data_IF_734726886415
#
_entry.id   IF_734726886415
#
_cell.length_a   1.000
_cell.length_b   1.000
_cell.length_c   1.000
_cell.angle_alpha   90.00
_cell.angle_beta   90.00
_cell.angle_gamma   90.00
#
_symmetry.space_group_name_H-M   'P 1'
#
loop_
_entity.id
_entity.type
_entity.pdbx_description
1 polymer ?
#
# COMPACT_ATOMS: atom_id res chain seq x y z
N UNK A 1 5.58 37.27 -69.45
CA UNK A 1 6.81 36.91 -68.72
C UNK A 1 5.96 36.72 -67.05
N UNK A 2 5.20 35.65 -66.65
CA UNK A 2 4.57 35.81 -64.97
C UNK A 2 5.17 34.89 -64.50
N UNK A 3 6.15 35.74 -63.48
CA UNK A 3 6.88 35.35 -62.16
C UNK A 3 5.95 34.59 -60.90
N UNK A 4 5.91 33.30 -60.81
CA UNK A 4 5.12 32.88 -60.04
C UNK A 4 5.84 32.69 -58.37
N UNK A 5 5.34 33.44 -57.05
CA UNK A 5 6.50 33.42 -56.28
C UNK A 5 5.83 31.89 -55.12
N UNK A 6 6.55 31.42 -55.32
CA UNK A 6 6.48 30.08 -54.46
C UNK A 6 6.48 30.79 -52.56
N UNK A 7 5.16 30.52 -51.86
CA UNK A 7 5.28 31.23 -50.23
C UNK A 7 5.80 30.13 -49.77
N UNK A 8 6.48 29.84 -49.28
CA UNK A 8 6.97 28.74 -48.36
C UNK A 8 6.49 29.09 -46.94
N UNK A 9 5.48 28.25 -46.44
CA UNK A 9 4.99 28.42 -45.03
C UNK A 9 6.14 27.51 -44.64
N UNK A 10 6.17 28.27 -42.87
CA UNK A 10 7.21 27.26 -42.04
C UNK A 10 6.33 26.55 -41.11
N UNK A 11 6.85 25.36 -41.44
CA UNK A 11 5.45 23.87 -40.89
C UNK A 11 6.08 24.52 -38.96
N UNK A 12 5.31 25.04 -38.25
CA UNK A 12 5.92 25.19 -36.72
C UNK A 12 5.78 24.07 -35.84
N UNK A 13 6.62 23.16 -35.70
CA UNK A 13 6.52 21.49 -34.92
C UNK A 13 6.46 22.15 -33.41
N UNK A 14 5.14 21.64 -33.49
CA UNK A 14 5.15 21.85 -31.51
C UNK A 14 5.13 20.50 -30.96
N UNK A 15 6.76 20.79 -30.47
CA UNK A 15 7.04 19.66 -29.23
C UNK A 15 6.48 19.43 -28.23
N UNK A 16 5.43 18.83 -27.90
CA UNK A 16 4.53 18.52 -26.91
C UNK A 16 5.63 18.11 -25.64
N UNK A 17 5.95 18.72 -24.80
CA UNK A 17 6.65 18.22 -23.85
C UNK A 17 5.75 17.55 -22.80
N UNK A 18 5.87 16.60 -22.88
CA UNK A 18 5.63 15.13 -22.07
C UNK A 18 6.22 15.06 -20.80
N UNK A 19 5.67 16.55 -19.90
CA UNK A 19 6.19 16.17 -18.22
C UNK A 19 6.09 14.27 -18.25
N UNK A 20 6.70 13.79 -18.16
CA UNK A 20 7.06 12.43 -17.26
C UNK A 20 6.61 12.75 -15.99
N UNK A 21 5.83 12.67 -15.45
CA UNK A 21 5.49 13.15 -13.69
C UNK A 21 6.17 11.61 -13.46
N UNK A 22 7.36 11.75 -12.76
CA UNK A 22 7.85 10.63 -12.31
C UNK A 22 7.43 11.16 -10.89
N UNK A 23 6.45 10.93 -10.36
CA UNK A 23 5.86 11.28 -8.65
C UNK A 23 7.23 10.66 -7.90
N UNK A 24 7.58 11.32 -7.21
CA UNK A 24 8.32 11.12 -6.44
C UNK A 24 8.01 10.29 -5.67
N UNK A 25 9.26 9.28 -5.56
CA UNK A 25 8.87 8.44 -4.93
C UNK A 25 8.49 9.01 -3.46
N UNK A 26 7.62 8.66 -2.61
CA UNK A 26 7.29 8.94 -1.12
C UNK A 26 8.53 7.83 -0.07
N UNK A 27 8.65 8.99 0.72
CA UNK A 27 9.59 8.19 1.89
C UNK A 27 9.69 6.63 2.41
N UNK A 28 8.07 6.63 2.85
CA UNK A 28 7.22 6.03 2.86
C UNK A 28 7.35 4.55 2.49
N UNK A 29 7.23 4.16 0.66
CA UNK A 29 7.57 3.09 0.10
C UNK A 29 8.71 3.54 -0.51
N UNK A 30 10.09 3.64 -0.33
CA UNK A 30 11.21 3.42 -0.93
C UNK A 30 11.72 2.19 0.01
N UNK A 31 11.77 1.09 -1.25
CA UNK A 31 12.83 -0.03 -0.97
C UNK A 31 11.58 -1.03 -1.87
N UNK A 32 11.86 -2.49 -1.66
CA UNK A 32 11.32 -3.75 -1.78
C UNK A 32 11.43 -4.86 -0.39
N UNK A 33 10.00 -5.47 -0.56
CA UNK A 33 9.79 -6.38 0.14
C UNK A 33 9.37 -7.50 -0.40
N UNK A 34 10.04 -8.71 0.27
CA UNK A 34 9.63 -10.61 -0.39
C UNK A 34 8.56 -10.28 -0.47
N UNK A 35 7.92 -10.76 -1.51
CA UNK A 35 6.34 -11.14 -1.54
C UNK A 35 5.89 -12.72 -1.12
N UNK A 36 4.79 -12.47 -0.09
CA UNK A 36 4.45 -13.84 0.10
C UNK A 36 4.42 -15.56 0.01
N UNK A 37 4.42 -15.19 -1.48
CA UNK A 37 4.39 -16.37 -2.19
C UNK A 37 5.58 -16.10 -3.70
N UNK A 38 6.34 -17.27 -3.36
CA UNK A 38 7.14 -17.03 -5.08
C UNK A 38 8.42 -16.26 -4.41
N UNK A 39 9.34 -15.61 -5.05
CA UNK A 39 10.47 -15.31 -5.11
C UNK A 39 10.56 -13.68 -5.72
N UNK A 40 9.19 -13.32 -5.94
CA UNK A 40 9.29 -11.85 -6.16
C UNK A 40 9.53 -10.97 -5.43
N UNK A 41 10.48 -9.90 -5.59
CA UNK A 41 9.90 -8.65 -4.64
C UNK A 41 8.83 -7.65 -5.07
N UNK A 42 7.86 -7.16 -4.36
CA UNK A 42 7.30 -6.01 -4.27
C UNK A 42 8.04 -5.20 -4.38
N UNK A 43 8.06 -4.02 -5.14
CA UNK A 43 8.42 -2.99 -4.91
C UNK A 43 7.68 -2.00 -4.87
N UNK A 44 7.98 -0.85 -3.37
CA UNK A 44 7.19 -0.44 -2.92
C UNK A 44 6.21 0.82 -3.73
N UNK A 45 7.38 1.21 -4.24
CA UNK A 45 7.09 2.72 -5.01
C UNK A 45 6.31 2.40 -6.09
N UNK A 46 7.14 1.20 -6.81
CA UNK A 46 6.04 0.75 -7.98
C UNK A 46 4.87 0.43 -7.67
N UNK A 47 4.56 -0.21 -6.82
CA UNK A 47 3.27 -1.14 -6.62
C UNK A 47 2.16 0.33 -6.45
N UNK A 48 2.28 1.22 -5.37
CA UNK A 48 1.63 1.56 -4.11
C UNK A 48 1.45 3.25 -4.68
N UNK A 49 2.80 3.98 -5.43
CA UNK A 49 2.70 5.54 -5.79
C UNK A 49 2.21 5.87 -5.90
N UNK A 50 1.56 7.34 -5.64
CA UNK A 50 0.33 7.79 -6.09
C UNK A 50 -0.77 7.13 -5.83
N UNK A 51 -1.34 6.27 -4.87
CA UNK A 51 -2.34 5.34 -4.56
C UNK A 51 -2.42 5.65 -3.12
N UNK A 52 -3.72 5.91 -2.86
CA UNK A 52 -4.05 5.54 -0.99
C UNK A 52 -4.08 3.92 -0.86
N UNK A 53 -3.59 3.85 0.01
CA UNK A 53 -3.10 2.53 0.72
C UNK A 53 -3.41 2.36 2.16
N UNK A 54 -3.91 1.07 2.23
CA UNK A 54 -3.82 0.51 3.52
C UNK A 54 -2.60 -0.27 4.04
N UNK A 55 -2.01 0.18 5.09
CA UNK A 55 -0.94 -0.97 5.41
C UNK A 55 -1.23 -1.74 6.76
N UNK A 56 -1.10 -2.83 7.02
CA UNK A 56 -1.58 -3.60 8.14
C UNK A 56 -1.04 -4.90 8.45
N UNK A 57 -0.18 -4.90 9.77
CA UNK A 57 0.54 -5.89 10.56
C UNK A 57 0.08 -7.01 10.81
N UNK A 58 0.09 -8.18 10.26
CA UNK A 58 -0.58 -9.33 10.63
C UNK A 58 -0.04 -10.46 11.27
N UNK A 59 -0.86 -11.59 11.58
CA UNK A 59 0.06 -12.88 12.44
C UNK A 59 -1.14 -13.65 12.23
N UNK A 60 -0.94 -15.04 11.93
CA UNK A 60 -1.80 -16.19 11.57
C UNK A 60 -1.89 -17.00 12.62
N UNK A 61 -1.64 -16.49 13.73
CA UNK A 61 -2.04 -17.04 14.99
C UNK A 61 -2.87 -16.22 15.89
N UNK A 62 -3.15 -15.35 15.70
CA UNK A 62 -3.60 -13.85 16.66
C UNK A 62 -5.32 -14.17 16.20
N UNK A 63 -5.64 -14.22 17.86
CA UNK A 63 -7.41 -13.70 17.88
C UNK A 63 -7.75 -12.52 17.19
N UNK A 64 -7.00 -11.84 16.33
CA UNK A 64 -7.48 -10.79 15.84
C UNK A 64 -7.23 -11.31 13.84
N UNK A 65 -7.06 -12.49 13.81
CA UNK A 65 -6.91 -13.31 12.43
C UNK A 65 -8.18 -13.19 11.72
N UNK A 66 -9.64 -13.24 12.29
CA UNK A 66 -10.97 -13.38 11.96
C UNK A 66 -11.14 -11.50 10.88
N UNK A 67 -10.36 -10.36 11.48
CA UNK A 67 -10.46 -9.31 10.62
C UNK A 67 -9.68 -9.77 9.18
N UNK A 68 -9.27 -10.69 8.77
CA UNK A 68 -8.72 -10.78 6.94
C UNK A 68 -10.03 -10.50 6.17
N UNK A 69 -11.20 -11.33 7.01
CA UNK A 69 -12.47 -11.37 6.40
C UNK A 69 -12.74 -10.20 5.27
N UNK A 70 -12.71 -9.00 6.73
CA UNK A 70 -13.43 -7.81 6.63
C UNK A 70 -12.13 -6.52 6.30
N UNK A 71 -10.87 -7.48 6.06
CA UNK A 71 -10.46 -6.66 5.40
C UNK A 71 -10.20 -6.84 3.45
N UNK A 72 -10.63 -7.69 3.39
CA UNK A 72 -10.76 -8.05 2.64
C UNK A 72 -11.60 -7.55 1.56
N UNK A 73 -13.26 -8.27 2.36
CA UNK A 73 -14.51 -7.46 1.84
C UNK A 73 -13.68 -5.69 1.80
N UNK A 74 -13.55 -5.53 2.44
CA UNK A 74 -13.33 -3.66 2.91
C UNK A 74 -12.07 -3.38 1.13
N UNK A 75 -10.60 -4.33 0.90
CA UNK A 75 -10.27 -4.47 -0.25
C UNK A 75 -11.18 -4.50 -1.62
N UNK A 76 -12.12 -5.19 -1.63
CA UNK A 76 -12.77 -5.52 -2.69
C UNK A 76 -13.78 -3.94 -3.08
N UNK A 77 -14.20 -3.43 -2.10
CA UNK A 77 -15.49 -2.65 -1.95
C UNK A 77 -14.74 -1.32 -2.81
N UNK A 78 -13.14 -0.96 -2.30
CA UNK A 78 -12.62 0.42 -2.64
C UNK A 78 -11.93 0.22 -3.36
N UNK A 79 -10.84 -0.69 -3.72
CA UNK A 79 -9.88 -1.77 -5.25
C UNK A 79 -10.24 -0.84 -5.98
N UNK A 80 -11.17 -0.97 -6.79
CA UNK A 80 -11.43 -0.47 -7.60
C UNK A 80 -11.93 1.50 -8.05
N UNK A 81 -12.17 2.02 -7.01
CA UNK A 81 -11.66 3.17 -6.82
C UNK A 81 -10.43 4.08 -6.77
N UNK A 82 -9.42 2.68 -6.70
CA UNK A 82 -7.78 2.85 -7.11
C UNK A 82 -6.96 2.98 -5.16
N UNK A 83 -8.20 2.44 -4.59
CA UNK A 83 -7.94 1.48 -3.23
C UNK A 83 -6.25 0.14 -2.88
N UNK A 84 -5.26 0.40 -2.67
CA UNK A 84 -4.59 -0.55 -1.96
C UNK A 84 -3.85 -1.39 -0.96
N UNK A 85 -4.13 -2.07 -0.81
CA UNK A 85 -3.62 -2.97 0.58
C UNK A 85 -2.32 -3.84 0.55
N UNK A 86 -1.46 -3.65 1.46
CA UNK A 86 -0.53 -4.35 1.83
C UNK A 86 -0.29 -4.85 3.38
N UNK A 87 -0.72 -6.60 3.42
CA UNK A 87 -0.61 -7.03 4.61
C UNK A 87 0.83 -7.42 4.86
N UNK A 88 1.49 -7.39 5.91
CA UNK A 88 3.04 -7.72 6.27
C UNK A 88 2.66 -8.14 7.59
N UNK A 89 2.95 -9.54 7.46
CA UNK A 89 3.05 -10.83 8.80
C UNK A 89 4.17 -10.58 9.53
N UNK A 90 4.03 -10.31 10.90
CA UNK A 90 5.44 -9.81 11.59
C UNK A 90 5.13 -11.15 13.12
N UNK A 91 6.12 -11.20 13.34
CA UNK A 91 6.29 -12.14 14.52
C UNK A 91 7.01 -11.47 16.05
N UNK A 92 6.81 -10.44 15.69
CA UNK A 92 7.17 -9.30 16.88
C UNK A 92 6.37 -9.57 18.29
N UNK A 93 5.08 -10.03 17.66
CA UNK A 93 4.28 -10.38 18.49
C UNK A 93 4.02 -11.61 18.90
N UNK A 94 5.11 -12.73 18.36
CA UNK A 94 5.17 -14.02 19.07
C UNK A 94 3.81 -14.89 18.50
N UNK A 95 2.85 -14.47 16.94
CA UNK A 95 1.89 -14.80 16.58
C UNK A 95 2.01 -15.29 15.29
N UNK A 96 3.10 -15.40 14.51
CA UNK A 96 3.37 -15.84 13.51
C UNK A 96 4.14 -16.90 13.02
N UNK A 97 3.74 -17.76 11.80
CA UNK A 97 4.98 -18.86 11.79
C UNK A 97 6.25 -18.62 10.85
N UNK A 98 7.11 -18.87 11.19
CA UNK A 98 8.34 -19.01 10.62
C UNK A 98 8.44 -19.41 8.76
N UNK A 99 7.39 -20.36 8.43
CA UNK A 99 7.36 -21.02 7.76
C UNK A 99 5.87 -20.27 6.62
N UNK A 100 6.86 -19.51 5.63
CA UNK A 100 6.02 -18.30 4.52
C UNK A 100 4.76 -19.12 3.71
N UNK A 101 4.91 -20.48 3.57
CA UNK A 101 3.41 -21.39 3.22
C UNK A 101 2.71 -21.35 4.29
N UNK A 102 2.92 -22.14 5.48
CA UNK A 102 1.60 -22.10 6.09
C UNK A 102 1.11 -20.22 6.47
N UNK A 103 1.17 -19.16 6.66
CA UNK A 103 0.88 -18.35 6.66
C UNK A 103 0.56 -17.75 5.07
N UNK A 104 0.63 -18.64 3.97
CA UNK A 104 0.01 -17.93 2.98
C UNK A 104 -1.24 -19.13 2.62
N UNK A 105 -1.14 -20.20 3.38
CA UNK A 105 -2.48 -21.34 3.58
C UNK A 105 -3.49 -19.98 4.23
N UNK A 106 -2.96 -19.79 5.30
CA UNK A 106 -3.87 -18.97 6.19
C UNK A 106 -4.77 -17.75 5.81
N UNK A 107 -3.88 -17.05 4.74
CA UNK A 107 -4.07 -15.65 4.40
C UNK A 107 -4.73 -15.72 2.93
N UNK A 108 -4.43 -17.08 2.02
CA UNK A 108 -5.34 -17.24 0.96
C UNK A 108 -6.03 -17.67 0.83
N UNK A 109 -6.16 -19.35 1.38
CA UNK A 109 -6.61 -20.38 1.35
C UNK A 109 -8.01 -20.61 2.56
N UNK A 110 -7.57 -20.00 3.52
CA UNK A 110 -8.59 -20.00 4.74
C UNK A 110 -9.63 -18.67 4.57
N UNK A 111 -8.93 -17.44 4.70
CA UNK A 111 -9.58 -16.07 4.86
C UNK A 111 -9.93 -15.40 3.03
N UNK A 112 -9.13 -16.25 1.79
CA UNK A 112 -9.28 -15.54 0.60
C UNK A 112 -9.03 -14.26 0.59
N UNK A 113 -8.19 -13.74 1.20
CA UNK A 113 -7.49 -12.66 0.64
C UNK A 113 -6.58 -12.63 -0.55
N UNK A 114 -6.95 -11.51 -0.97
CA UNK A 114 -6.31 -11.14 -2.82
C UNK A 114 -5.43 -10.45 -2.69
N UNK A 115 -5.44 -9.12 -1.44
CA UNK A 115 -4.40 -7.84 -1.64
C UNK A 115 -3.26 -8.24 -1.29
N UNK A 116 -2.63 -7.58 -1.71
CA UNK A 116 -0.54 -8.03 -1.68
C UNK A 116 -0.42 -8.16 0.03
N UNK A 117 0.47 -9.44 -0.11
CA UNK A 117 0.97 -9.90 1.21
C UNK A 117 2.48 -10.15 1.07
N UNK A 118 3.52 -9.78 2.00
CA UNK A 118 5.01 -10.22 2.44
C UNK A 118 5.61 -11.19 2.70
N UNK A 119 6.77 -11.88 2.98
CA UNK A 119 6.59 -12.59 3.81
C UNK A 119 7.09 -11.94 5.30
N UNK A 120 7.17 -12.60 6.20
CA UNK A 120 7.19 -12.21 7.77
C UNK A 120 8.53 -11.23 7.70
N UNK A 121 8.13 -9.99 8.47
CA UNK A 121 8.80 -8.53 8.59
C UNK A 121 8.80 -8.40 9.82
N UNK A 122 10.09 -7.83 10.54
CA UNK A 122 10.16 -6.94 11.66
C UNK A 122 9.56 -6.02 11.47
N UNK A 123 7.77 -5.33 11.84
CA UNK A 123 7.24 -3.71 12.06
C UNK A 123 7.95 -3.19 13.17
N UNK A 124 8.12 -3.58 14.15
CA UNK A 124 8.40 -2.85 15.70
C UNK A 124 9.77 -2.77 16.40
N UNK A 125 10.35 -1.84 17.00
CA UNK A 125 11.72 -2.07 18.16
C UNK A 125 12.71 -1.42 16.99
N UNK A 126 13.98 -2.05 17.31
CA UNK A 126 15.46 -1.65 16.52
C UNK A 126 15.44 -1.89 14.65
N UNK A 127 14.92 -3.48 14.98
CA UNK A 127 15.00 -4.27 13.40
C UNK A 127 13.45 -3.91 12.83
N UNK A 128 12.52 -3.15 12.70
CA UNK A 128 11.90 -2.53 11.67
C UNK A 128 12.09 -2.35 10.66
N UNK A 129 11.46 -2.80 9.43
CA UNK A 129 11.74 -2.37 8.34
C UNK A 129 11.25 -1.12 8.26
N UNK A 130 12.31 -0.17 7.06
CA UNK A 130 12.33 1.39 6.87
C UNK A 130 10.47 1.70 6.16
N UNK A 131 9.43 0.79 5.94
CA UNK A 131 8.10 1.15 6.33
C UNK A 131 7.60 1.48 6.85
N UNK A 132 7.80 0.10 8.21
CA UNK A 132 6.85 0.35 9.47
C UNK A 132 8.21 1.73 10.67
N UNK A 133 9.07 2.16 10.03
CA UNK A 133 9.95 3.05 10.71
C UNK A 133 9.13 4.63 10.59
N UNK A 134 8.60 4.52 8.86
CA UNK A 134 8.09 5.40 8.44
C UNK A 134 7.01 5.79 9.04
N UNK A 135 6.09 4.94 9.25
CA UNK A 135 4.29 4.88 9.54
C UNK A 135 4.48 5.13 10.90
N UNK A 136 5.65 4.56 12.05
CA UNK A 136 5.40 5.07 13.36
C UNK A 136 6.07 6.69 13.70
N UNK A 137 6.89 7.00 12.51
CA UNK A 137 7.28 8.73 12.65
C UNK A 137 6.54 9.32 12.61
N UNK A 138 5.39 8.99 10.91
CA UNK A 138 3.95 9.99 11.33
C UNK A 138 2.96 9.61 12.09
N UNK A 139 3.20 8.24 12.95
CA UNK A 139 2.04 8.29 13.80
C UNK A 139 2.40 7.39 15.02
N UNK A 140 1.75 6.28 15.25
CA UNK A 140 3.17 5.65 16.32
C UNK A 140 3.03 4.05 15.23
N UNK A 141 4.20 3.60 16.41
CA UNK A 141 4.72 1.89 15.99
C UNK A 141 2.83 1.38 16.23
N UNK A 142 3.16 -0.07 15.78
CA UNK A 142 2.20 -1.18 15.84
C UNK A 142 2.04 -1.43 17.55
N UNK A 143 0.93 -1.72 18.31
CA UNK A 143 1.42 -2.18 19.48
C UNK A 143 0.84 -3.04 19.97
N UNK A 144 -0.06 -4.24 18.63
CA UNK A 144 -0.03 -5.33 18.81
C UNK A 144 -0.35 -5.76 16.96
N UNK A 145 -0.73 -7.25 16.67
CA UNK A 145 -0.92 -7.14 15.27
C UNK A 145 -2.33 -6.62 15.05
N UNK A 146 -2.94 -6.59 13.40
CA UNK A 146 -3.77 -5.95 12.85
C UNK A 146 -4.00 -4.26 13.54
N UNK A 147 -3.02 -3.94 13.78
CA UNK A 147 -2.99 -2.48 13.54
C UNK A 147 -2.94 -2.01 12.05
N UNK A 148 -4.00 -1.01 11.67
CA UNK A 148 -3.87 0.16 10.22
C UNK A 148 -3.97 0.73 10.40
N UNK A 149 -2.88 1.44 9.04
CA UNK A 149 -2.59 2.96 8.67
C UNK A 149 -3.16 3.19 7.60
N UNK A 150 -3.69 3.71 7.31
CA UNK A 150 -4.70 5.00 5.80
C UNK A 150 -3.30 5.84 5.85
N UNK A 151 -3.05 5.85 4.27
CA UNK A 151 -2.14 6.62 3.65
C UNK A 151 -2.85 6.73 2.59
N UNK A 152 -2.46 8.19 2.12
CA UNK A 152 -2.87 9.09 1.56
C UNK A 152 -1.86 8.95 -0.03
N UNK A 153 -2.61 9.93 -1.22
CA UNK A 153 -1.27 9.04 -2.69
C UNK A 153 -0.49 10.19 -2.32
N UNK A 154 0.43 10.74 -1.47
CA UNK A 154 1.02 11.60 -1.48
C UNK A 154 2.28 10.92 0.06
N UNK A 155 1.80 10.03 0.59
CA UNK A 155 2.49 8.50 1.56
C UNK A 155 2.49 9.39 2.70
N UNK A 156 1.32 10.18 3.07
CA UNK A 156 0.91 10.88 3.98
C UNK A 156 0.40 9.88 5.50
N UNK A 157 0.16 9.43 6.62
CA UNK A 157 -1.03 8.93 7.52
C UNK A 157 -1.70 9.57 7.85
N UNK A 158 -2.95 9.22 6.98
CA UNK A 158 -4.05 10.11 7.77
C UNK A 158 -5.21 9.70 8.71
N UNK A 159 -4.81 8.07 8.43
CA UNK A 159 -5.58 7.53 10.18
C UNK A 159 -4.55 5.98 10.33
N UNK A 160 -4.82 5.94 11.53
CA UNK A 160 -3.97 4.59 12.65
C UNK A 160 -5.10 4.23 13.30
N UNK A 161 -4.70 2.83 13.27
CA UNK A 161 -6.21 1.78 13.85
C UNK A 161 -5.50 0.81 14.78
N UNK A 162 -6.10 0.96 15.89
CA UNK A 162 -5.60 -0.43 16.40
C UNK A 162 -6.57 -1.45 15.95
N UNK A 163 -5.70 -2.94 17.03
CA UNK A 163 -6.67 -4.28 16.76
C UNK A 163 -7.67 -3.79 16.72
N UNK A 164 -8.43 -3.31 17.69
CA UNK A 164 -9.53 -3.35 18.08
C UNK A 164 -10.84 -2.62 17.33
N UNK A 165 -10.17 -1.68 16.59
CA UNK A 165 -11.38 -1.14 15.15
C UNK A 165 -11.47 -2.12 14.32
N UNK A 166 -12.82 -2.57 13.96
CA UNK A 166 -12.88 -3.37 13.42
C UNK A 166 -12.59 -2.91 11.82
N UNK A 167 -12.42 -3.68 10.55
CA UNK A 167 -12.79 -2.80 9.21
C UNK A 167 -14.16 -2.59 8.76
N UNK A 168 -15.20 -2.79 8.93
CA UNK A 168 -15.98 -2.06 9.06
C UNK A 168 -16.53 -1.13 9.86
N UNK A 169 -15.69 -0.43 11.07
CA UNK A 169 -15.35 0.53 11.74
C UNK A 169 -16.08 1.78 10.82
N UNK A 170 -16.90 2.88 10.70
CA UNK A 170 -17.10 4.13 10.20
C UNK A 170 -15.88 4.94 9.97
N UNK A 171 -15.11 5.37 11.07
CA UNK A 171 -13.85 6.10 10.94
C UNK A 171 -12.90 5.63 10.33
N UNK A 172 -12.46 4.37 10.28
CA UNK A 172 -11.94 3.54 9.37
C UNK A 172 -11.80 3.42 7.78
N UNK A 173 -13.46 3.59 7.95
CA UNK A 173 -14.00 3.72 6.49
C UNK A 173 -13.84 5.18 5.72
N UNK A 174 -14.12 5.93 6.55
CA UNK A 174 -13.72 7.64 6.50
C UNK A 174 -12.84 8.12 6.28
N UNK A 175 -11.90 7.31 7.27
CA UNK A 175 -10.05 7.66 6.72
C UNK A 175 -9.86 7.19 5.24
N UNK A 176 -10.46 6.16 4.69
CA UNK A 176 -10.20 5.18 3.36
C UNK A 176 -10.62 6.39 2.89
N UNK A 177 -11.62 6.68 2.43
CA UNK A 177 -12.44 7.35 1.40
C UNK A 177 -12.13 8.91 1.78
N UNK A 178 -11.43 9.29 2.94
CA UNK A 178 -10.43 10.82 2.96
C UNK A 178 -8.66 10.31 1.72
N UNK A 179 -8.40 9.35 1.88
CA UNK A 179 -7.35 9.02 1.29
C UNK A 179 -7.31 8.64 -0.27
N UNK A 180 -8.60 7.89 -0.73
CA UNK A 180 -8.89 8.11 -2.38
C UNK A 180 -9.25 9.49 -2.61
N UNK A 181 -9.68 10.72 -1.95
CA UNK A 181 -10.16 11.63 -2.34
C UNK A 181 -9.33 12.80 -2.13
N UNK A 182 -7.90 12.37 -1.71
CA UNK A 182 -6.91 13.10 -1.43
C UNK A 182 -5.82 13.15 -3.17
N UNK A 183 -5.79 14.91 -3.22
CA UNK A 183 -5.02 14.72 -4.58
C UNK A 183 -3.50 14.49 -4.54
N UNK A 184 -2.97 13.75 -5.62
CA UNK A 184 -1.32 13.48 -6.15
C UNK A 184 -0.56 14.83 -5.49
#
# INVERSE_FOLDING_TARGET
>A
MMRTQWLTMPLLVLLAASSSWAADCPALLQGSLPELRGKEQVDLCQRFGGKPLVVVNTASYCGFAPQFEGLEATYKAYHEQGLEMLGVPSNDFKQEDADSEKTAKICYANYGVTFTMTKTQAVRGKDAIPLFVELASQSSAPKWNFYKYVVDRRGKVVGNFSSLTKPDDPAFRAAIEKAIASQP
#
